data_IF_830926266155
#
_entry.id   IF_830926266155
#
_cell.length_a   1.000
_cell.length_b   1.000
_cell.length_c   1.000
_cell.angle_alpha   90.00
_cell.angle_beta   90.00
_cell.angle_gamma   90.00
#
_symmetry.space_group_name_H-M   'P 1'
#
loop_
_entity.id
_entity.type
_entity.pdbx_description
1 polymer ?
#
# COMPACT_ATOMS: atom_id res chain seq x y z
N UNK A 1 12.83 6.95 -19.34
CA UNK A 1 13.39 7.50 -20.29
C UNK A 1 14.61 8.61 -20.37
N UNK A 2 14.41 9.14 -18.62
CA UNK A 2 15.73 10.03 -18.86
C UNK A 2 17.00 9.51 -18.45
N UNK A 3 17.07 7.74 -18.58
CA UNK A 3 18.88 7.44 -18.82
C UNK A 3 19.11 7.10 -20.15
N UNK A 4 17.60 7.27 -20.73
CA UNK A 4 17.76 6.65 -22.50
C UNK A 4 18.43 8.21 -22.88
N UNK A 5 18.38 9.12 -22.44
CA UNK A 5 19.19 10.70 -22.52
C UNK A 5 20.11 10.64 -22.23
N UNK A 6 20.58 10.19 -21.39
CA UNK A 6 21.41 10.59 -20.77
C UNK A 6 22.94 9.37 -21.71
N UNK A 7 22.93 8.06 -21.90
CA UNK A 7 23.19 7.03 -22.23
C UNK A 7 23.44 7.66 -24.41
N UNK A 8 21.93 8.34 -24.85
CA UNK A 8 22.70 8.88 -25.91
C UNK A 8 23.68 10.28 -25.62
N UNK A 9 23.55 11.35 -25.09
CA UNK A 9 24.18 11.89 -24.98
C UNK A 9 25.34 11.52 -24.19
N UNK A 10 26.02 10.85 -24.08
CA UNK A 10 27.33 10.11 -23.53
C UNK A 10 28.00 9.75 -24.68
N UNK A 11 27.05 8.03 -25.44
CA UNK A 11 27.32 8.29 -27.27
C UNK A 11 27.14 9.50 -28.33
N UNK A 12 27.03 10.34 -28.03
CA UNK A 12 27.07 11.67 -28.70
C UNK A 12 26.15 11.02 -30.08
N UNK A 13 24.88 10.42 -29.65
CA UNK A 13 24.02 10.11 -30.87
C UNK A 13 22.30 10.88 -30.26
N UNK A 14 22.22 11.33 -31.86
CA UNK A 14 20.92 12.14 -31.98
C UNK A 14 19.84 10.99 -31.66
N UNK A 15 19.01 10.94 -30.53
CA UNK A 15 18.12 9.55 -30.10
C UNK A 15 16.96 10.40 -29.04
N UNK A 16 15.99 9.95 -29.60
CA UNK A 16 14.66 10.47 -28.88
C UNK A 16 13.62 9.34 -28.47
N UNK A 17 13.99 8.26 -27.37
CA UNK A 17 13.50 7.18 -26.88
C UNK A 17 11.80 7.71 -27.32
N UNK A 18 11.02 6.57 -27.00
CA UNK A 18 9.52 6.50 -27.01
C UNK A 18 8.98 5.49 -26.53
N UNK A 19 7.97 5.86 -25.70
CA UNK A 19 6.91 4.89 -24.99
C UNK A 19 7.21 3.20 -25.77
N UNK A 20 6.87 3.35 -27.09
CA UNK A 20 7.23 1.88 -28.25
C UNK A 20 8.23 1.60 -28.39
N UNK A 21 9.78 2.36 -27.90
CA UNK A 21 10.81 2.38 -28.11
C UNK A 21 11.09 1.13 -26.86
N UNK A 22 11.00 1.88 -25.54
CA UNK A 22 11.16 1.00 -24.21
C UNK A 22 10.44 0.14 -24.39
N UNK A 23 9.02 -0.21 -24.58
CA UNK A 23 8.17 -1.48 -24.63
C UNK A 23 9.08 -2.93 -25.58
N UNK A 24 9.31 -2.42 -26.66
CA UNK A 24 9.94 -3.29 -27.97
C UNK A 24 11.46 -3.45 -27.16
N UNK A 25 12.02 -2.71 -26.50
CA UNK A 25 13.00 -2.94 -25.78
C UNK A 25 13.19 -4.06 -24.61
N UNK A 26 12.40 -3.76 -23.77
CA UNK A 26 11.67 -4.50 -22.68
C UNK A 26 11.51 -5.84 -23.20
N UNK A 27 10.40 -5.96 -24.03
CA UNK A 27 10.30 -7.64 -25.08
C UNK A 27 11.41 -8.04 -25.50
N UNK A 28 12.26 -7.51 -26.40
CA UNK A 28 13.17 -8.60 -26.77
C UNK A 28 14.69 -8.91 -25.74
N UNK A 29 14.54 -7.93 -24.32
CA UNK A 29 15.49 -8.36 -23.66
C UNK A 29 14.32 -9.38 -22.71
N UNK A 30 13.82 -9.84 -22.87
CA UNK A 30 12.67 -10.65 -21.97
C UNK A 30 13.07 -9.89 -20.53
N UNK A 31 12.29 -8.85 -20.65
CA UNK A 31 12.45 -8.03 -19.11
C UNK A 31 10.99 -7.85 -18.71
N UNK A 32 10.09 -8.57 -18.07
CA UNK A 32 8.80 -8.13 -17.57
C UNK A 32 9.24 -7.80 -15.54
N UNK A 33 7.79 -7.60 -15.62
CA UNK A 33 7.30 -6.92 -14.37
C UNK A 33 6.74 -8.08 -13.47
N UNK A 34 7.74 -8.37 -12.09
CA UNK A 34 7.56 -10.08 -11.37
C UNK A 34 7.08 -9.05 -10.39
N UNK A 35 5.75 -9.27 -9.85
CA UNK A 35 5.14 -8.78 -8.12
C UNK A 35 5.68 -10.06 -7.38
N UNK A 36 5.88 -9.53 -6.23
CA UNK A 36 6.80 -10.27 -5.20
C UNK A 36 5.05 -10.58 -4.42
N UNK A 37 5.02 -11.95 -4.51
CA UNK A 37 3.69 -12.20 -3.21
C UNK A 37 4.19 -12.61 -2.62
N UNK A 38 3.71 -11.89 -1.00
CA UNK A 38 3.58 -12.89 0.42
C UNK A 38 2.55 -13.43 0.25
N UNK A 39 2.80 -14.51 1.45
CA UNK A 39 1.87 -15.54 1.89
C UNK A 39 0.67 -15.10 1.69
N UNK A 40 -0.37 -16.43 0.82
CA UNK A 40 -1.71 -16.05 0.85
C UNK A 40 -2.31 -17.23 1.67
N UNK A 41 -2.63 -16.51 2.72
CA UNK A 41 -3.30 -17.14 3.57
C UNK A 41 -5.02 -17.25 3.07
N UNK A 42 -5.72 -18.62 2.89
CA UNK A 42 -7.08 -18.23 2.58
C UNK A 42 -7.99 -17.93 3.78
N UNK A 43 -8.26 -16.87 3.56
CA UNK A 43 -9.64 -16.71 4.50
C UNK A 43 -10.55 -17.01 4.83
N UNK A 44 -11.06 -17.80 5.70
CA UNK A 44 -12.36 -18.98 5.77
C UNK A 44 -13.57 -17.84 5.42
N UNK A 45 -14.10 -17.78 4.12
CA UNK A 45 -15.32 -16.98 3.46
C UNK A 45 -16.46 -17.76 4.13
N UNK A 46 -16.57 -19.06 4.20
CA UNK A 46 -18.37 -19.68 4.30
C UNK A 46 -18.25 -19.26 6.06
N UNK A 47 -17.74 -19.29 6.94
CA UNK A 47 -17.62 -18.77 8.53
C UNK A 47 -17.84 -17.48 8.53
N UNK A 48 -17.11 -16.71 7.83
CA UNK A 48 -17.60 -15.23 7.87
C UNK A 48 -18.97 -15.19 7.43
N UNK A 49 -19.97 -15.70 6.42
CA UNK A 49 -20.92 -15.37 5.82
C UNK A 49 -21.84 -16.36 7.17
N UNK A 50 -21.52 -17.11 7.66
CA UNK A 50 -22.39 -17.88 8.77
C UNK A 50 -22.79 -17.48 10.10
N UNK A 51 -21.31 -16.57 9.99
CA UNK A 51 -21.26 -15.55 11.45
C UNK A 51 -21.98 -13.89 10.87
N UNK A 52 -22.20 -13.68 9.73
CA UNK A 52 -22.90 -12.15 9.44
C UNK A 52 -24.07 -12.45 9.68
N UNK A 53 -24.84 -13.81 8.97
CA UNK A 53 -26.14 -14.29 8.69
C UNK A 53 -26.92 -14.54 10.08
N UNK A 54 -26.20 -15.11 11.04
CA UNK A 54 -26.63 -15.55 12.83
C UNK A 54 -26.02 -15.05 13.65
N UNK A 55 -24.85 -14.15 13.79
CA UNK A 55 -24.24 -13.10 15.31
C UNK A 55 -24.92 -11.70 15.13
N UNK A 56 -23.78 -11.03 13.52
CA UNK A 56 -24.35 -10.12 13.40
C UNK A 56 -25.32 -8.99 13.87
N UNK A 57 -26.89 -9.63 13.09
CA UNK A 57 -28.08 -9.08 13.46
C UNK A 57 -28.44 -8.76 15.23
N UNK A 58 -27.97 -9.97 15.36
CA UNK A 58 -28.51 -10.10 17.19
C UNK A 58 -27.72 -9.13 17.72
N UNK A 59 -26.26 -8.52 17.69
CA UNK A 59 -25.02 -7.91 18.11
C UNK A 59 -25.57 -6.24 17.98
N UNK A 60 -25.86 -6.21 16.68
CA UNK A 60 -26.70 -4.61 16.08
C UNK A 60 -27.49 -4.52 16.85
N UNK A 61 -28.54 -5.50 16.75
CA UNK A 61 -30.17 -4.70 17.58
C UNK A 61 -30.03 -3.68 18.47
N UNK A 62 -30.92 -2.77 17.85
CA UNK A 62 -31.25 -1.74 18.85
C UNK A 62 -30.21 -0.46 18.19
N UNK A 63 -29.14 -0.76 17.82
CA UNK A 63 -28.36 0.60 17.04
C UNK A 63 -28.85 0.97 15.41
N UNK A 64 -28.46 2.08 15.46
CA UNK A 64 -28.86 2.65 13.86
C UNK A 64 -27.77 2.66 13.04
N UNK A 65 -27.60 2.73 11.93
CA UNK A 65 -26.29 2.70 10.96
C UNK A 65 -25.39 3.30 11.44
N UNK A 66 -25.57 4.75 11.81
CA UNK A 66 -24.70 5.93 11.98
C UNK A 66 -24.12 5.53 13.01
N UNK A 67 -24.34 4.33 14.11
CA UNK A 67 -23.77 4.04 15.39
C UNK A 67 -22.91 3.11 15.32
N UNK A 68 -23.04 2.25 14.29
CA UNK A 68 -22.00 0.73 14.10
C UNK A 68 -20.68 1.30 13.34
N UNK A 69 -19.60 1.10 13.78
CA UNK A 69 -18.56 1.65 13.27
C UNK A 69 -17.81 0.04 13.25
N UNK A 70 -17.08 0.11 12.06
CA UNK A 70 -15.81 -0.54 11.90
C UNK A 70 -14.89 0.31 11.97
N UNK A 71 -13.53 -0.05 12.80
CA UNK A 71 -12.34 0.41 12.78
C UNK A 71 -11.51 -1.16 12.45
N UNK A 72 -10.14 -0.80 11.38
CA UNK A 72 -8.73 -1.10 10.83
C UNK A 72 -7.65 -0.42 11.07
N UNK A 73 -6.73 -1.60 11.46
CA UNK A 73 -5.40 -0.60 11.63
C UNK A 73 -4.61 -1.08 10.25
N UNK A 74 -4.02 -0.49 9.55
CA UNK A 74 -2.97 -0.50 8.33
C UNK A 74 -1.73 0.49 8.94
N UNK A 75 -0.56 -0.26 8.12
CA UNK A 75 0.59 -0.09 8.06
C UNK A 75 1.06 1.15 6.86
N UNK A 76 1.05 1.94 6.87
CA UNK A 76 1.82 3.03 5.76
C UNK A 76 2.91 2.88 5.97
N UNK A 77 3.48 2.29 4.79
CA UNK A 77 5.25 2.19 4.71
C UNK A 77 5.62 3.52 3.62
N UNK A 78 6.31 4.32 4.01
CA UNK A 78 6.84 5.70 3.55
C UNK A 78 8.06 5.79 2.84
N UNK A 79 8.35 4.62 3.42
CA UNK A 79 10.14 4.00 2.78
C UNK A 79 10.49 3.12 1.90
N UNK A 80 9.23 1.84 1.88
CA UNK A 80 8.95 0.82 1.05
C UNK A 80 8.96 0.99 -0.40
N UNK A 81 9.99 0.53 -1.25
CA UNK A 81 10.45 0.19 -2.36
C UNK A 81 8.89 -0.63 -3.02
N UNK A 82 8.70 -0.38 -4.53
CA UNK A 82 8.12 -1.25 -5.12
C UNK A 82 8.01 -2.45 -4.42
N UNK A 83 6.94 -3.91 -4.53
CA UNK A 83 6.40 -5.08 -4.38
C UNK A 83 7.19 -5.71 -5.30
N UNK A 84 7.70 -5.17 -6.44
CA UNK A 84 7.91 -6.11 -7.45
C UNK A 84 8.86 -4.94 -8.36
N UNK A 85 10.02 -5.69 -8.93
CA UNK A 85 11.05 -5.75 -9.77
C UNK A 85 11.26 -6.25 -11.30
N UNK A 86 11.31 -5.36 -12.13
CA UNK A 86 11.45 -5.66 -13.82
C UNK A 86 12.86 -6.19 -13.27
N UNK A 87 12.45 -7.85 -14.31
CA UNK A 87 13.80 -8.79 -14.20
C UNK A 87 13.66 -9.78 -15.53
N UNK A 88 15.04 -9.93 -15.80
CA UNK A 88 15.00 -10.92 -16.70
C UNK A 88 14.57 -12.01 -16.60
N UNK A 89 13.07 -12.24 -17.59
CA UNK A 89 12.51 -14.00 -17.73
C UNK A 89 13.57 -14.96 -17.47
N UNK A 90 13.92 -15.39 -16.67
CA UNK A 90 14.75 -16.99 -16.14
C UNK A 90 15.82 -16.47 -14.97
N UNK A 91 15.96 -15.54 -14.56
CA UNK A 91 16.68 -14.92 -13.47
C UNK A 91 15.62 -15.34 -12.33
N UNK A 92 16.45 -15.61 -11.25
CA UNK A 92 15.31 -15.09 -9.93
C UNK A 92 15.87 -14.04 -9.47
N UNK A 93 15.07 -12.87 -9.27
CA UNK A 93 15.17 -11.81 -8.94
C UNK A 93 15.57 -11.70 -7.55
N UNK A 94 16.66 -11.31 -6.99
CA UNK A 94 16.80 -11.23 -5.63
C UNK A 94 16.43 -10.20 -5.04
N UNK A 95 15.28 -10.32 -4.02
CA UNK A 95 14.69 -9.46 -3.24
C UNK A 95 15.78 -8.85 -2.60
N UNK A 96 15.38 -7.28 -2.56
CA UNK A 96 15.79 -6.26 -1.72
C UNK A 96 15.04 -6.52 -0.28
N UNK A 97 15.84 -6.44 0.97
CA UNK A 97 14.88 -6.00 2.31
C UNK A 97 13.98 -4.79 1.79
N UNK A 98 13.34 -5.28 2.17
CA UNK A 98 11.64 -4.13 1.73
C UNK A 98 12.33 -3.06 3.57
N UNK A 99 12.62 -2.09 3.59
CA UNK A 99 12.21 -0.90 4.56
C UNK A 99 10.96 -0.86 5.12
N UNK A 100 10.90 -1.62 6.36
CA UNK A 100 9.41 -1.73 6.94
C UNK A 100 9.15 -0.34 7.88
N UNK A 101 9.60 0.18 7.74
CA UNK A 101 9.63 2.08 8.30
C UNK A 101 8.18 2.44 8.00
N UNK A 102 7.05 2.09 9.27
CA UNK A 102 5.95 2.45 8.48
C UNK A 102 5.45 3.55 9.68
N UNK A 103 3.94 4.11 9.63
CA UNK A 103 3.56 4.33 10.78
C UNK A 103 2.14 3.97 10.31
N UNK A 104 1.36 3.43 11.46
CA UNK A 104 0.50 2.90 11.73
C UNK A 104 -0.81 3.72 11.85
N UNK A 105 -2.26 3.56 10.94
CA UNK A 105 -3.14 3.81 10.65
C UNK A 105 -4.89 3.59 11.15
N UNK A 106 -4.94 4.16 11.89
CA UNK A 106 -6.59 3.58 12.32
C UNK A 106 -7.57 4.31 11.15
N UNK A 107 -8.15 3.42 10.56
CA UNK A 107 -9.33 4.28 9.46
C UNK A 107 -10.79 3.68 10.64
N UNK A 108 -11.78 4.53 10.40
CA UNK A 108 -12.93 4.00 10.94
C UNK A 108 -14.00 4.81 10.34
N UNK A 109 -14.40 4.24 10.49
CA UNK A 109 -15.99 4.63 9.34
C UNK A 109 -17.22 3.72 9.47
N UNK A 110 -18.41 4.47 9.99
CA UNK A 110 -19.71 3.87 10.33
C UNK A 110 -20.66 3.24 8.88
N UNK A 111 -21.25 2.42 9.33
CA UNK A 111 -21.54 1.67 8.37
C UNK A 111 -22.48 1.89 7.15
N UNK A 112 -22.72 3.69 7.59
CA UNK A 112 -23.53 4.20 6.63
C UNK A 112 -22.99 5.08 5.77
N UNK A 113 -21.34 5.10 6.01
CA UNK A 113 -20.11 5.97 5.28
C UNK A 113 -20.45 7.33 4.90
N UNK A 114 -21.23 7.64 6.21
CA UNK A 114 -21.40 9.53 6.65
C UNK A 114 -20.41 9.50 7.45
N UNK A 115 -20.04 9.38 8.40
CA UNK A 115 -18.59 9.60 8.93
C UNK A 115 -17.33 8.78 9.08
N UNK A 116 -16.05 9.21 8.92
CA UNK A 116 -15.21 8.75 8.55
C UNK A 116 -13.93 9.60 9.12
N UNK A 117 -13.21 8.75 9.76
CA UNK A 117 -11.98 9.60 10.60
C UNK A 117 -10.70 8.21 10.26
N UNK A 118 -9.57 9.27 10.44
CA UNK A 118 -7.99 9.08 10.41
C UNK A 118 -7.50 8.92 11.60
N UNK A 119 -6.62 8.17 12.41
CA UNK A 119 -5.93 8.82 13.04
C UNK A 119 -4.24 7.79 12.66
N UNK A 120 -3.51 8.35 13.23
CA UNK A 120 -2.08 7.97 13.03
C UNK A 120 -1.73 7.24 14.85
N UNK A 121 -1.39 6.00 15.13
CA UNK A 121 -0.95 5.53 15.87
C UNK A 121 0.27 5.48 16.21
N UNK A 122 0.53 6.23 17.52
CA UNK A 122 1.69 5.73 17.94
C UNK A 122 2.36 5.15 19.17
N UNK A 123 3.52 5.41 19.32
CA UNK A 123 3.92 4.45 21.15
C UNK A 123 3.54 5.01 22.32
N UNK A 124 3.56 6.81 21.85
CA UNK A 124 3.25 7.29 22.94
C UNK A 124 2.33 8.36 23.52
N UNK A 125 0.98 8.20 24.10
CA UNK A 125 -0.08 9.28 24.02
C UNK A 125 0.75 11.25 24.32
N UNK A 126 2.03 11.29 24.54
CA UNK A 126 2.23 12.63 24.46
C UNK A 126 3.87 12.70 23.69
N UNK A 127 4.33 12.87 22.76
CA UNK A 127 5.58 12.39 22.26
C UNK A 127 6.17 13.99 22.72
N UNK A 128 7.90 14.02 22.96
CA UNK A 128 8.44 14.71 23.44
C UNK A 128 8.57 15.62 22.10
N UNK A 129 8.18 14.75 20.32
CA UNK A 129 8.71 15.69 19.52
C UNK A 129 7.17 16.65 18.57
N UNK A 130 6.12 16.14 19.52
CA UNK A 130 5.34 17.09 19.14
C UNK A 130 4.73 17.95 20.17
N UNK A 131 6.16 18.29 21.40
CA UNK A 131 5.51 19.44 22.53
C UNK A 131 5.74 21.13 22.16
N UNK A 132 6.08 21.15 20.70
CA UNK A 132 6.15 22.84 20.33
C UNK A 132 5.73 22.49 18.56
N UNK A 133 4.47 21.27 18.29
CA UNK A 133 3.71 21.20 17.46
C UNK A 133 2.26 21.33 17.63
N UNK A 134 1.86 22.89 16.84
CA UNK A 134 0.35 23.25 17.68
C UNK A 134 -0.41 22.39 16.92
N UNK A 135 -0.54 22.11 15.56
CA UNK A 135 -1.08 21.70 14.69
C UNK A 135 -0.56 20.31 14.10
N UNK A 136 -1.23 19.09 13.87
CA UNK A 136 -0.51 17.92 13.24
C UNK A 136 -1.61 17.54 11.85
N UNK A 137 -1.07 17.45 10.48
CA UNK A 137 -1.95 16.82 9.73
C UNK A 137 -3.05 16.04 9.49
N UNK A 138 -2.62 15.06 10.91
CA UNK A 138 -3.50 13.87 10.96
C UNK A 138 -3.68 13.91 12.66
N UNK A 139 -4.83 13.52 13.23
CA UNK A 139 -5.05 13.27 14.53
C UNK A 139 -4.19 12.00 15.28
N UNK A 140 -3.60 12.20 16.32
CA UNK A 140 -2.46 11.48 16.66
C UNK A 140 -3.41 10.96 18.16
#
# INVERSE_FOLDING_TARGET
MEKAYEMARLLNIEFQPSNGWLSRRKANENVSFHKLHGEKEAADSAGAVDWMEKVYPDMVKGYNSQDIFNADETGLYFKALPSGTMAVDGEKPYGGKVQKDRITILFLCNQESSEKFVYSIGKSKSPRCFQRVQNLPVKY
#
